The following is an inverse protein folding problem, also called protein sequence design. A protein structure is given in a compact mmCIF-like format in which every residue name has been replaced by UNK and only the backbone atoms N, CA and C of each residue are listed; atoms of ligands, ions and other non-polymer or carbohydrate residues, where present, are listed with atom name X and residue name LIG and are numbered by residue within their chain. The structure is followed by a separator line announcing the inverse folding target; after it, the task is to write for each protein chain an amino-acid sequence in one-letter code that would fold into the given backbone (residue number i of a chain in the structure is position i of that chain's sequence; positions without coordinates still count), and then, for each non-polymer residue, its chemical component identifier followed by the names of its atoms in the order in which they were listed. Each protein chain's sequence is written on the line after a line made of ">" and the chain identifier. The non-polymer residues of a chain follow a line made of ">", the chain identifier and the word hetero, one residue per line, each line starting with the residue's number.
data_IF_744632508243
#
_entry.id   IF_744632508243
#
_cell.length_a   1.000
_cell.length_b   1.000
_cell.length_c   1.000
_cell.angle_alpha   90.00
_cell.angle_beta   90.00
_cell.angle_gamma   90.00
#
_symmetry.space_group_name_H-M   'P 1'
#
loop_
_entity.id
_entity.type
_entity.pdbx_description
1 polymer ?
#
# COMPACT_ATOMS: atom_id res chain seq x y z
N UNK A 1 4.44 -11.30 -12.51
CA UNK A 1 3.71 -10.17 -10.89
C UNK A 1 5.07 -9.67 -10.80
N UNK A 2 4.92 -8.45 -10.44
CA UNK A 2 6.13 -7.51 -10.24
C UNK A 2 6.95 -7.90 -8.70
N UNK A 3 8.53 -8.53 -8.98
CA UNK A 3 8.99 -8.99 -7.93
C UNK A 3 8.82 -7.51 -7.14
N UNK A 4 8.53 -6.16 -6.66
CA UNK A 4 9.39 -5.23 -5.68
C UNK A 4 7.70 -5.31 -5.07
N UNK A 5 7.05 -5.95 -5.52
CA UNK A 5 5.08 -6.06 -4.94
C UNK A 5 5.14 -7.52 -4.05
N UNK A 6 5.85 -8.30 -4.56
CA UNK A 6 5.93 -9.95 -3.91
C UNK A 6 6.91 -9.35 -2.31
N UNK A 7 7.72 -8.59 -2.59
CA UNK A 7 9.22 -8.31 -1.04
C UNK A 7 8.47 -7.67 -0.42
N UNK A 8 7.34 -6.57 -0.64
CA UNK A 8 7.28 -5.88 -0.26
C UNK A 8 5.78 -6.01 0.61
N UNK A 9 4.96 -6.89 -0.17
CA UNK A 9 3.40 -6.88 0.49
C UNK A 9 3.20 -8.45 0.74
N UNK A 10 3.56 -9.60 -0.14
CA UNK A 10 3.43 -10.82 0.15
C UNK A 10 4.34 -11.36 1.37
N UNK A 11 5.75 -11.31 1.10
CA UNK A 11 6.64 -11.90 2.14
C UNK A 11 6.07 -11.56 3.48
N UNK A 12 5.74 -10.19 3.86
CA UNK A 12 5.81 -9.63 5.10
C UNK A 12 4.48 -10.33 5.72
N UNK A 13 3.60 -10.47 4.78
CA UNK A 13 2.28 -10.81 5.49
C UNK A 13 2.96 -12.27 5.91
N UNK A 14 3.25 -13.01 4.87
CA UNK A 14 3.46 -14.89 5.02
C UNK A 14 4.64 -15.02 6.88
N UNK A 15 5.60 -13.88 6.57
CA UNK A 15 6.33 -14.04 7.56
C UNK A 15 5.51 -13.65 9.41
N UNK A 16 4.84 -12.91 9.17
CA UNK A 16 3.65 -11.94 10.30
C UNK A 16 3.03 -13.46 10.63
N UNK A 17 2.26 -14.09 9.61
CA UNK A 17 1.52 -15.02 9.15
C UNK A 17 1.52 -16.34 10.68
N UNK A 18 2.91 -16.80 9.80
CA UNK A 18 4.17 -18.06 10.40
C UNK A 18 4.47 -17.44 11.73
N UNK A 19 5.12 -16.15 12.09
CA UNK A 19 5.14 -16.20 13.54
C UNK A 19 4.34 -15.85 14.24
N UNK A 20 2.86 -15.44 13.74
CA UNK A 20 1.34 -15.92 14.80
C UNK A 20 1.18 -16.90 14.87
N UNK A 21 1.35 -18.29 13.92
CA UNK A 21 0.66 -19.26 14.17
C UNK A 21 1.92 -20.05 15.00
N UNK A 22 3.23 -19.78 14.95
CA UNK A 22 4.28 -19.99 15.54
C UNK A 22 4.55 -20.00 17.21
N UNK A 23 3.57 -18.78 17.63
CA UNK A 23 3.41 -18.16 18.82
C UNK A 23 5.14 -17.54 19.05
N UNK A 24 5.65 -16.84 18.03
CA UNK A 24 6.67 -16.48 17.64
C UNK A 24 6.85 -14.83 17.58
N UNK A 25 6.63 -14.12 18.52
CA UNK A 25 6.15 -12.38 18.46
C UNK A 25 7.51 -11.35 18.06
N UNK A 26 8.63 -11.83 17.56
CA UNK A 26 9.98 -11.37 16.93
C UNK A 26 9.61 -11.41 15.46
N UNK A 27 8.94 -12.59 15.25
CA UNK A 27 8.49 -12.28 13.79
C UNK A 27 6.91 -11.50 12.92
N UNK A 28 6.57 -11.66 14.13
CA UNK A 28 4.91 -10.72 14.01
C UNK A 28 5.79 -9.02 13.84
N UNK A 29 6.50 -8.85 14.34
CA UNK A 29 7.42 -7.39 14.61
C UNK A 29 8.25 -7.02 14.02
N UNK A 30 8.98 -7.96 13.34
CA UNK A 30 9.79 -7.70 12.07
C UNK A 30 8.80 -7.87 10.40
N UNK A 31 7.74 -8.42 10.81
CA UNK A 31 6.61 -8.24 9.35
C UNK A 31 5.73 -6.88 9.60
N UNK A 32 5.44 -6.71 10.86
CA UNK A 32 4.74 -5.16 11.25
C UNK A 32 5.50 -4.18 11.10
N UNK A 33 6.99 -3.99 11.31
CA UNK A 33 8.02 -3.07 11.56
C UNK A 33 7.76 -3.00 9.60
N UNK A 34 7.87 -3.78 8.96
CA UNK A 34 8.15 -3.41 7.43
C UNK A 34 7.66 -3.32 7.15
N UNK A 35 5.79 -3.38 6.77
CA UNK A 35 4.28 -3.31 6.81
C UNK A 35 4.21 -1.75 7.03
N UNK A 36 5.05 -1.33 8.13
CA UNK A 36 5.15 0.71 8.66
C UNK A 36 5.84 0.94 7.71
N UNK A 37 6.92 0.31 7.96
CA UNK A 37 8.10 1.74 7.06
C UNK A 37 7.51 1.51 5.65
N UNK A 38 7.13 0.59 4.85
CA UNK A 38 6.47 0.96 3.76
C UNK A 38 5.28 1.62 3.55
N UNK A 39 4.37 1.65 4.64
CA UNK A 39 3.39 2.55 4.35
C UNK A 39 3.55 3.77 4.56
N UNK A 40 4.34 4.25 5.56
CA UNK A 40 5.03 5.58 5.60
C UNK A 40 5.75 6.22 4.53
N UNK A 41 6.51 4.88 3.76
CA UNK A 41 6.98 5.56 2.64
C UNK A 41 5.77 5.93 1.70
N UNK A 42 4.86 5.25 1.64
CA UNK A 42 3.58 5.39 0.62
C UNK A 42 3.16 6.73 0.97
N UNK A 43 2.75 6.94 2.28
CA UNK A 43 2.34 8.58 2.89
C UNK A 43 3.22 9.87 2.39
N UNK A 44 4.72 9.44 2.05
CA UNK A 44 5.53 10.19 1.49
C UNK A 44 5.19 10.79 0.03
N UNK A 45 5.33 9.89 -0.42
CA UNK A 45 5.69 9.43 -1.94
C UNK A 45 4.53 9.50 -3.05
N UNK A 46 2.97 9.47 -2.14
CA UNK A 46 1.96 9.74 -3.29
C UNK A 46 1.74 11.16 -3.09
N UNK A 47 1.56 12.02 -1.85
CA UNK A 47 1.57 13.61 -2.63
C UNK A 47 2.98 14.27 -3.49
N UNK A 48 3.76 13.73 -3.23
CA UNK A 48 4.56 14.09 -4.69
C UNK A 48 4.75 13.63 -5.75
N UNK A 49 4.09 12.33 -6.03
CA UNK A 49 3.07 11.62 -7.24
C UNK A 49 2.19 12.25 -7.78
N UNK A 50 1.59 12.83 -6.63
CA UNK A 50 0.12 13.68 -6.95
C UNK A 50 0.49 15.03 -7.42
N UNK A 51 1.64 15.64 -7.19
CA UNK A 51 2.31 17.18 -7.51
C UNK A 51 2.78 16.86 -9.21
N UNK A 52 3.52 15.31 -9.36
CA UNK A 52 4.36 15.37 -10.40
C UNK A 52 3.54 15.27 -11.38
N UNK A 53 2.29 14.88 -11.39
CA UNK A 53 1.06 14.11 -12.52
C UNK A 53 0.47 15.41 -12.43
N UNK A 54 0.30 16.42 -11.26
CA UNK A 54 -0.77 17.51 -11.99
C UNK A 54 0.35 18.60 -12.82
N UNK A 55 1.50 18.77 -12.78
CA UNK A 55 2.64 19.14 -13.27
C UNK A 55 3.09 18.66 -14.89
N UNK A 56 2.46 16.94 -15.33
CA UNK A 56 2.85 16.32 -16.49
C UNK A 56 1.96 16.89 -17.76
N UNK A 57 2.50 17.24 -18.68
CA UNK A 57 2.02 16.87 -19.94
C UNK A 57 0.81 16.07 -19.98
N UNK A 58 -0.48 16.30 -21.01
CA UNK A 58 -1.47 15.62 -21.58
C UNK A 58 -1.28 14.42 -22.21
N UNK A 59 -0.44 13.72 -22.74
CA UNK A 59 0.04 12.67 -23.22
C UNK A 59 0.44 11.64 -21.84
N UNK A 60 1.70 12.07 -20.92
CA UNK A 60 1.79 11.71 -20.07
C UNK A 60 0.99 11.03 -18.83
N UNK A 61 -0.28 12.16 -18.57
CA UNK A 61 -1.24 11.91 -17.71
C UNK A 61 -2.45 11.01 -17.97
N UNK A 62 -2.33 10.80 -19.28
CA UNK A 62 -3.42 9.55 -20.54
C UNK A 62 -2.83 8.18 -20.29
N UNK A 63 -1.48 8.05 -20.30
CA UNK A 63 -0.50 7.01 -20.11
C UNK A 63 -0.76 6.56 -18.72
N UNK A 64 -0.43 7.24 -17.55
CA UNK A 64 -0.75 6.79 -16.03
C UNK A 64 -2.00 7.13 -16.18
N UNK A 65 -3.01 7.62 -16.20
CA UNK A 65 -4.54 6.92 -16.33
C UNK A 65 -4.84 5.57 -16.65
N UNK A 66 -4.50 5.40 -17.53
CA UNK A 66 -4.43 4.05 -18.19
C UNK A 66 -3.71 3.11 -17.37
N UNK A 67 -2.51 3.20 -16.74
CA UNK A 67 -2.11 2.11 -15.44
C UNK A 67 -2.85 2.05 -14.47
N UNK A 68 -3.24 3.47 -14.16
CA UNK A 68 -3.98 3.26 -12.65
C UNK A 68 -5.19 2.71 -12.72
N UNK A 69 -6.26 2.66 -14.08
CA UNK A 69 -7.32 1.71 -14.53
C UNK A 69 -7.18 0.01 -13.58
N UNK A 70 -6.07 0.10 -13.92
CA UNK A 70 -5.39 -1.99 -13.26
C UNK A 70 -4.83 -1.98 -12.39
N UNK A 71 -5.71 -1.78 -10.95
CA UNK A 71 -5.32 -2.31 -9.87
C UNK A 71 -6.45 -3.37 -8.84
N UNK A 72 -6.87 -4.43 -9.24
CA UNK A 72 -7.44 -5.52 -8.50
C UNK A 72 -6.46 -6.03 -7.29
N UNK A 73 -5.47 -6.42 -7.75
CA UNK A 73 -4.53 -7.17 -7.13
C UNK A 73 -4.21 -6.27 -5.66
N UNK A 74 -3.77 -4.71 -6.05
CA UNK A 74 -3.32 -4.00 -4.81
C UNK A 74 -4.40 -3.67 -3.62
N UNK A 75 -5.49 -3.77 -4.44
CA UNK A 75 -6.81 -3.40 -2.98
C UNK A 75 -7.03 -4.65 -2.21
N UNK A 76 -7.08 -5.59 -3.09
CA UNK A 76 -7.21 -7.24 -2.31
C UNK A 76 -5.90 -7.35 -0.96
N UNK A 77 -4.94 -6.84 -1.53
CA UNK A 77 -3.33 -7.16 -0.87
C UNK A 77 -3.80 -6.50 0.61
N UNK A 78 -4.18 -4.92 0.00
CA UNK A 78 -4.51 -3.81 1.12
C UNK A 78 -5.45 -4.51 2.04
N UNK A 79 -6.69 -4.83 1.34
CA UNK A 79 -7.81 -5.62 2.78
C UNK A 79 -7.46 -6.35 3.33
N UNK A 80 -6.01 -7.70 3.34
CA UNK A 80 -5.84 -8.45 3.63
C UNK A 80 -4.37 -8.21 4.72
N UNK A 81 -3.61 -7.07 4.59
CA UNK A 81 -2.80 -6.56 5.35
C UNK A 81 -3.61 -5.69 6.33
N UNK A 82 -4.78 -5.15 5.83
CA UNK A 82 -5.52 -4.85 7.29
C UNK A 82 -6.08 -5.46 8.11
N UNK A 83 -6.62 -6.85 7.52
CA UNK A 83 -7.41 -7.78 8.36
C UNK A 83 -6.33 -8.76 9.25
N UNK A 84 -5.20 -8.49 8.46
CA UNK A 84 -3.79 -9.53 9.58
C UNK A 84 -3.78 -8.19 10.42
N UNK A 85 -3.38 -7.11 10.46
CA UNK A 85 -2.56 -6.46 11.49
C UNK A 85 -3.77 -6.02 12.58
N UNK A 86 -5.31 -6.60 11.97
CA UNK A 86 -6.10 -6.41 13.33
C UNK A 86 -6.20 -7.69 14.62
N UNK A 87 -5.92 -8.77 13.46
CA UNK A 87 -5.28 -9.91 14.05
C UNK A 87 -4.13 -9.89 14.53
N UNK A 88 -3.10 -9.51 14.10
CA UNK A 88 -2.15 -8.91 14.84
C UNK A 88 -1.86 -8.22 16.17
N UNK A 89 -3.15 -7.43 16.38
CA UNK A 89 -3.33 -6.17 17.64
C UNK A 89 -2.71 -4.88 17.61
N UNK A 90 -2.16 -4.61 16.44
CA UNK A 90 -1.09 -3.24 16.38
C UNK A 90 -1.75 -2.47 15.80
N UNK A 91 -2.80 -1.57 16.51
CA UNK A 91 -3.74 -0.35 16.35
C UNK A 91 -3.19 0.84 15.23
N UNK A 92 -1.63 1.57 15.61
CA UNK A 92 -1.07 2.15 15.53
C UNK A 92 -0.43 1.64 14.26
N UNK A 93 0.17 0.59 13.62
CA UNK A 93 0.32 0.35 12.25
C UNK A 93 -0.81 0.43 11.39
N UNK A 94 -1.75 -0.22 12.04
CA UNK A 94 -3.26 -0.22 11.28
C UNK A 94 -3.58 0.93 10.80
N UNK A 95 -3.41 1.97 11.65
CA UNK A 95 -3.73 3.91 11.69
C UNK A 95 -2.91 4.18 10.24
N UNK A 96 -1.49 3.71 10.37
CA UNK A 96 -0.89 4.16 9.43
C UNK A 96 -1.02 3.83 7.86
N UNK A 97 -1.67 2.41 8.33
CA UNK A 97 -2.23 1.54 6.78
C UNK A 97 -2.81 1.65 6.36
N UNK A 98 -4.08 2.34 7.09
CA UNK A 98 -5.15 2.66 6.94
C UNK A 98 -5.38 4.48 5.92
N UNK A 99 -4.38 5.27 6.64
CA UNK A 99 -4.09 6.61 6.24
C UNK A 99 -3.89 6.08 4.86
N UNK A 100 -2.70 5.53 4.92
CA UNK A 100 -1.61 5.54 2.97
C UNK A 100 -2.39 4.90 2.38
N UNK A 101 -3.27 3.49 2.53
CA UNK A 101 -4.33 2.90 1.41
C UNK A 101 -5.19 4.30 1.57
N UNK A 102 -6.07 4.80 2.06
CA UNK A 102 -6.87 5.47 1.44
C UNK A 102 -6.60 6.60 1.08
N UNK A 103 -5.33 7.57 1.41
CA UNK A 103 -4.59 8.60 0.50
C UNK A 103 -4.33 7.81 -0.84
N UNK A 104 -3.67 6.77 -0.77
CA UNK A 104 -3.79 6.30 -2.36
C UNK A 104 -4.92 5.97 -3.03
N UNK A 105 -5.69 5.14 -2.66
CA UNK A 105 -6.98 5.02 -3.24
C UNK A 105 -7.98 6.50 -3.79
N UNK A 106 -8.01 7.45 -2.72
CA UNK A 106 -8.22 8.73 -2.85
C UNK A 106 -7.75 9.70 -4.35
N UNK A 107 -6.68 9.64 -3.71
CA UNK A 107 -5.73 10.43 -5.18
C UNK A 107 -6.02 10.00 -6.45
N UNK A 108 -5.63 8.64 -6.53
CA UNK A 108 -6.02 7.54 -7.81
C UNK A 108 -7.53 8.28 -8.54
N UNK A 109 -8.49 7.28 -7.50
CA UNK A 109 -9.85 8.24 -7.48
C UNK A 109 -10.11 9.90 -8.27
N UNK A 110 -9.34 10.74 -7.72
CA UNK A 110 -9.03 12.02 -8.55
C UNK A 110 -8.92 11.92 -9.71
N UNK A 111 -7.03 11.59 -9.42
CA UNK A 111 -6.45 11.37 -10.78
C UNK A 111 -7.29 11.12 -12.26
N UNK A 112 -8.20 9.40 -11.74
CA UNK A 112 -9.17 8.77 -12.95
C UNK A 112 -10.18 9.89 -13.33
N UNK A 113 -10.65 10.61 -12.28
CA UNK A 113 -12.04 11.87 -12.79
C UNK A 113 -11.54 12.62 -13.56
N UNK A 114 -10.63 13.73 -13.06
CA UNK A 114 -10.19 14.99 -13.06
C UNK A 114 -8.54 14.94 -14.36
N UNK A 115 -8.28 14.36 -14.98
CA UNK A 115 -7.38 14.25 -15.76
C UNK A 115 -8.25 14.51 -17.52
N UNK A 116 -8.22 15.96 -17.41
CA UNK A 116 -8.65 16.56 -19.24
C UNK A 116 -7.73 16.78 -19.71
#
# INVERSE_FOLDING_TARGET
>A
MNRVFIIFNLIPLLLGWVGFSLDKPELVKVAMAVIAVRAFLLLITIPKMYKKFQNSDLLTRRFQRNQLKKPTIVFAFSLITLGSLVAWGDMFVLSIVVLSTGMYHGMRSHMIRHSY
#
